data_IF_642212610459
#
_entry.id   IF_642212610459
#
_cell.length_a   1.000
_cell.length_b   1.000
_cell.length_c   1.000
_cell.angle_alpha   90.00
_cell.angle_beta   90.00
_cell.angle_gamma   90.00
#
_symmetry.space_group_name_H-M   'P 1'
#
loop_
_entity.id
_entity.type
_entity.pdbx_description
1 polymer ?
#
# COMPACT_ATOMS: atom_id res chain seq x y z
N UNK A 1 -9.91 -17.38 5.00
CA UNK A 1 -9.81 -16.44 3.73
C UNK A 1 -9.39 -14.88 4.39
N UNK A 2 -9.00 -13.77 4.22
CA UNK A 2 -8.66 -12.94 4.81
C UNK A 2 -8.20 -11.98 3.70
N UNK A 3 -7.91 -10.34 4.23
CA UNK A 3 -7.16 -9.47 3.35
C UNK A 3 -6.19 -8.46 4.37
N UNK A 4 -5.29 -7.77 3.76
CA UNK A 4 -4.50 -6.42 4.14
C UNK A 4 -5.34 -5.44 3.35
N UNK A 5 -5.44 -4.59 3.94
CA UNK A 5 -6.02 -3.34 3.79
C UNK A 5 -5.00 -1.94 3.85
N UNK A 6 -5.01 -0.82 3.12
CA UNK A 6 -4.15 0.35 3.62
C UNK A 6 -4.96 1.29 3.01
N UNK A 7 -5.06 2.66 3.86
CA UNK A 7 -6.03 3.71 3.07
C UNK A 7 -4.79 4.82 3.46
N UNK A 8 -4.57 5.49 2.52
CA UNK A 8 -3.45 7.09 2.38
C UNK A 8 -4.26 7.93 2.06
N UNK A 9 -4.65 8.83 3.29
CA UNK A 9 -4.87 10.24 3.71
C UNK A 9 -4.31 11.27 3.09
N UNK A 10 -4.78 11.92 2.03
CA UNK A 10 -3.74 13.03 1.56
C UNK A 10 -4.65 14.63 2.02
N UNK A 11 -3.95 15.29 2.81
CA UNK A 11 -4.87 16.26 3.47
C UNK A 11 -3.85 17.57 2.92
N UNK A 12 -4.35 18.26 2.08
CA UNK A 12 -4.01 19.86 1.67
C UNK A 12 -4.61 20.82 2.37
N UNK A 13 -3.46 21.91 2.60
CA UNK A 13 -4.28 22.87 3.78
C UNK A 13 -5.10 23.91 2.59
N UNK A 14 -6.46 23.60 3.22
CA UNK A 14 -8.17 24.56 2.29
C UNK A 14 -8.62 23.43 1.22
N UNK A 15 -8.72 22.51 1.27
CA UNK A 15 -8.70 21.61 0.33
C UNK A 15 -9.39 20.18 1.29
N UNK A 16 -10.40 19.69 0.80
CA UNK A 16 -10.95 18.00 1.73
C UNK A 16 -9.50 17.30 1.57
N UNK A 17 -9.57 16.61 2.78
CA UNK A 17 -9.17 15.17 3.01
C UNK A 17 -9.71 14.32 2.30
N UNK A 18 -8.76 13.94 0.92
CA UNK A 18 -8.72 12.55 -0.18
C UNK A 18 -8.35 11.34 0.54
N UNK A 19 -8.87 10.50 0.55
CA UNK A 19 -8.59 9.16 0.69
C UNK A 19 -8.33 7.79 -0.29
N UNK A 20 -7.46 7.25 -0.44
CA UNK A 20 -7.33 6.06 -1.03
C UNK A 20 -6.91 4.81 -0.96
N UNK A 21 -7.64 3.94 -1.36
CA UNK A 21 -7.66 2.79 -0.40
C UNK A 21 -6.62 1.38 -1.07
N UNK A 22 -6.18 1.05 -0.83
CA UNK A 22 -5.44 -0.56 -1.54
C UNK A 22 -5.81 -1.70 -0.75
N UNK A 23 -6.05 -2.80 -1.51
CA UNK A 23 -6.41 -4.28 -0.83
C UNK A 23 -5.85 -5.27 -1.20
N UNK A 24 -5.18 -6.49 -0.75
CA UNK A 24 -4.94 -7.39 -1.05
C UNK A 24 -4.94 -9.02 -0.76
N UNK A 25 -5.94 -9.06 -1.19
CA UNK A 25 -7.22 -10.52 -0.68
C UNK A 25 -6.23 -11.66 -0.62
N UNK A 26 -6.32 -12.53 0.05
CA UNK A 26 -5.34 -13.64 0.27
C UNK A 26 -6.06 -14.55 1.82
N UNK A 27 -4.79 -15.16 1.96
CA UNK A 27 -4.83 -16.44 2.85
C UNK A 27 -3.99 -16.35 4.09
N UNK A 28 -4.85 -17.01 5.38
CA UNK A 28 -3.93 -17.00 6.39
C UNK A 28 -3.29 -18.89 6.75
N UNK A 29 -1.88 -18.93 6.90
CA UNK A 29 -1.52 -20.45 6.24
C UNK A 29 -0.80 -20.69 8.37
N UNK A 30 -1.53 -22.14 8.53
CA UNK A 30 -0.57 -22.13 9.99
C UNK A 30 0.26 -22.19 10.10
N UNK A 31 1.39 -22.16 9.57
CA UNK A 31 2.86 -21.99 9.57
C UNK A 31 3.54 -20.99 9.32
N UNK A 32 4.17 -20.22 9.92
CA UNK A 32 5.47 -18.58 9.97
C UNK A 32 6.45 -19.15 8.66
N UNK A 33 6.11 -18.72 7.62
CA UNK A 33 7.27 -18.66 6.56
C UNK A 33 7.62 -17.55 5.99
N UNK A 34 9.39 -17.59 6.13
CA UNK A 34 9.76 -16.32 5.65
C UNK A 34 10.06 -15.59 6.60
N UNK A 35 10.95 -14.95 6.14
CA UNK A 35 11.79 -13.48 7.36
C UNK A 35 11.80 -12.11 6.92
N UNK A 36 11.32 -12.14 5.54
CA UNK A 36 10.87 -10.76 5.08
C UNK A 36 9.85 -9.68 5.93
N UNK A 37 9.75 -8.46 5.64
CA UNK A 37 8.68 -7.81 5.99
C UNK A 37 8.11 -7.76 7.27
N UNK A 38 7.30 -7.53 8.24
CA UNK A 38 6.85 -7.34 9.31
C UNK A 38 5.47 -8.32 9.89
N UNK A 39 4.45 -8.30 10.75
CA UNK A 39 3.54 -8.46 11.11
C UNK A 39 3.13 -9.74 11.00
N UNK A 40 1.80 -9.75 9.70
CA UNK A 40 1.38 -11.01 9.31
C UNK A 40 2.02 -11.48 8.47
N UNK A 41 2.88 -10.80 7.75
CA UNK A 41 3.76 -10.73 6.52
C UNK A 41 3.92 -12.81 6.36
N UNK A 42 4.70 -13.08 7.31
CA UNK A 42 5.00 -14.67 7.27
C UNK A 42 3.94 -15.68 7.28
N UNK A 43 2.56 -15.19 7.31
CA UNK A 43 1.54 -16.32 7.82
C UNK A 43 0.34 -15.69 6.38
N UNK A 44 0.69 -14.93 6.02
CA UNK A 44 -0.13 -13.96 4.56
C UNK A 44 -0.06 -14.68 2.98
N UNK A 45 -0.34 -15.80 2.64
CA UNK A 45 -0.37 -16.44 1.28
C UNK A 45 -0.59 -15.59 0.47
N UNK A 46 -0.35 -15.18 -0.35
CA UNK A 46 -0.85 -14.43 -1.87
C UNK A 46 -1.37 -14.90 -2.92
N UNK A 47 -2.34 -14.60 -3.40
CA UNK A 47 -3.34 -15.08 -3.98
C UNK A 47 -2.28 -15.13 -5.74
N UNK A 48 -2.45 -16.19 -6.60
CA UNK A 48 -1.68 -16.56 -7.71
C UNK A 48 -0.55 -16.88 -7.25
N UNK A 49 -0.01 -17.12 -6.15
CA UNK A 49 1.62 -17.31 -5.77
C UNK A 49 1.28 -18.36 -4.85
N UNK A 50 2.96 -19.23 -4.37
CA UNK A 50 2.79 -19.92 -3.33
C UNK A 50 3.38 -19.50 -2.20
N UNK A 51 3.83 -18.22 -1.85
CA UNK A 51 4.75 -17.39 -1.24
C UNK A 51 3.43 -17.07 -0.34
N UNK A 52 4.36 -16.70 1.36
CA UNK A 52 3.44 -15.52 1.98
C UNK A 52 4.33 -14.46 1.57
N UNK A 53 3.78 -13.77 2.09
CA UNK A 53 4.17 -12.20 2.37
C UNK A 53 5.52 -11.75 2.92
N UNK A 54 5.69 -12.79 3.69
CA UNK A 54 7.05 -13.16 4.43
C UNK A 54 8.32 -13.84 3.61
N UNK A 55 7.70 -14.64 2.68
CA UNK A 55 8.78 -15.22 1.80
C UNK A 55 9.16 -14.14 0.59
N UNK A 56 8.84 -13.06 0.51
CA UNK A 56 8.48 -11.56 -0.78
C UNK A 56 9.73 -11.41 -0.25
N UNK A 57 10.61 -11.19 -1.56
CA UNK A 57 11.90 -10.01 -1.26
C UNK A 57 11.09 -8.62 -1.33
N UNK A 58 11.08 -7.22 -0.97
CA UNK A 58 10.79 -5.92 -1.04
C UNK A 58 9.86 -5.49 -2.02
N UNK A 59 11.06 -5.97 -3.12
CA UNK A 59 10.80 -5.55 -4.78
C UNK A 59 9.60 -6.20 -5.43
N UNK A 60 9.39 -7.58 -5.38
CA UNK A 60 8.61 -8.51 -5.02
C UNK A 60 7.22 -8.09 -4.68
N UNK A 61 7.58 -7.79 -3.50
CA UNK A 61 6.27 -7.64 -2.32
C UNK A 61 5.37 -6.42 -3.07
N UNK A 62 6.08 -5.40 -3.58
CA UNK A 62 5.89 -4.09 -4.17
C UNK A 62 4.34 -4.68 -5.08
N UNK A 63 4.89 -5.79 -5.93
CA UNK A 63 3.50 -5.50 -7.53
C UNK A 63 2.32 -6.29 -6.51
N UNK A 64 2.16 -7.21 -5.31
CA UNK A 64 1.29 -7.34 -4.36
C UNK A 64 0.39 -6.85 -3.62
N UNK A 65 1.33 -6.23 -2.99
CA UNK A 65 0.55 -5.84 -1.75
C UNK A 65 -0.17 -4.63 -1.53
N UNK A 66 -1.02 -4.61 -0.89
CA UNK A 66 -2.12 -3.34 -0.47
C UNK A 66 -1.74 -1.91 -0.48
N UNK A 67 -0.37 -1.90 0.44
CA UNK A 67 -0.13 -0.50 0.55
C UNK A 67 0.24 -0.02 -1.09
N UNK A 68 1.58 -0.99 -1.97
CA UNK A 68 1.42 -0.69 -3.36
C UNK A 68 0.34 -0.35 -4.11
N UNK A 69 -0.86 -1.00 -4.11
CA UNK A 69 -1.76 -0.60 -4.63
C UNK A 69 -2.35 1.02 -4.27
N UNK A 70 -2.72 1.13 -2.64
CA UNK A 70 -3.19 2.35 -2.35
C UNK A 70 -2.25 3.48 -2.89
N UNK A 71 -0.74 3.16 -2.89
CA UNK A 71 0.04 4.14 -3.40
C UNK A 71 -0.24 4.34 -4.67
N UNK A 72 -0.52 3.36 -5.49
CA UNK A 72 -0.73 3.54 -7.16
C UNK A 72 -2.03 4.35 -7.29
N UNK A 73 -3.16 3.80 -6.66
CA UNK A 73 -4.64 4.87 -6.61
C UNK A 73 -4.18 6.12 -6.23
N UNK A 74 -3.52 6.64 -5.66
CA UNK A 74 -2.85 8.08 -5.53
C UNK A 74 -2.38 8.69 -6.38
N UNK A 75 -0.99 7.69 -7.34
CA UNK A 75 -0.68 8.38 -8.25
C UNK A 75 -1.41 8.51 -9.60
N UNK A 76 -2.22 7.73 -9.50
CA UNK A 76 -3.18 7.60 -10.87
C UNK A 76 -4.31 8.73 -10.57
N UNK A 77 -4.49 8.85 -8.68
CA UNK A 77 -5.61 9.86 -9.51
C UNK A 77 -5.55 11.26 -9.54
N UNK A 78 -3.92 11.79 -9.98
CA UNK A 78 -3.74 13.26 -10.10
C UNK A 78 -3.78 14.33 -9.05
N UNK A 79 -3.85 13.18 -7.71
CA UNK A 79 -4.47 14.31 -6.74
C UNK A 79 -2.89 15.34 -6.29
N UNK A 80 -1.85 14.34 -6.33
CA UNK A 80 -0.23 15.42 -6.27
C UNK A 80 -0.06 16.52 -7.07
N UNK A 81 -1.21 16.31 -8.19
CA UNK A 81 -0.21 17.53 -8.66
C UNK A 81 -0.62 19.02 -8.67
N UNK A 82 -1.72 18.60 -7.68
CA UNK A 82 -2.38 20.39 -6.76
C UNK A 82 -1.22 20.70 -5.68
N UNK A 83 -0.29 19.66 -5.33
CA UNK A 83 1.35 20.04 -4.42
C UNK A 83 2.09 20.89 -5.16
N UNK A 84 2.49 20.82 -6.74
CA UNK A 84 3.07 21.30 -7.39
C UNK A 84 2.96 23.24 -7.37
N UNK A 85 1.99 23.17 -7.60
CA UNK A 85 1.22 24.67 -7.22
C UNK A 85 1.49 25.23 -5.59
N UNK A 86 1.71 24.77 -4.94
CA UNK A 86 1.67 25.20 -3.60
C UNK A 86 3.19 25.29 -3.12
N UNK A 87 4.17 25.30 -3.97
CA UNK A 87 5.41 25.14 -3.38
C UNK A 87 6.26 26.92 -3.87
N UNK A 88 5.59 26.98 -4.47
CA UNK A 88 6.08 28.47 -5.52
C UNK A 88 4.89 29.75 -4.13
N UNK A 89 3.77 29.16 -3.51
CA UNK A 89 3.39 30.21 -2.89
C UNK A 89 3.57 30.07 -1.49
N UNK A 90 4.88 29.38 -1.08
CA UNK A 90 5.35 29.39 0.42
C UNK A 90 6.75 29.95 0.32
N UNK A 91 7.41 30.77 -0.75
CA UNK A 91 8.54 31.41 -1.06
C UNK A 91 8.02 32.52 -1.38
N UNK A 92 7.52 33.54 -0.22
CA UNK A 92 7.70 34.76 0.23
C UNK A 92 7.22 34.97 1.70
#
# INVERSE_FOLDING_TARGET
KARFVCVIALAIPGSETRTFEGQCRGEVVPEWRGEAGFGYDPIFLVPGTSKTFGEMPPEEKRRYSHRAAAARALLESGALQQLSGSIDARGR
#
